data_IF_755012871346
#
_entry.id   IF_755012871346
#
_cell.length_a   1.000
_cell.length_b   1.000
_cell.length_c   1.000
_cell.angle_alpha   90.00
_cell.angle_beta   90.00
_cell.angle_gamma   90.00
#
_symmetry.space_group_name_H-M   'P 1'
#
loop_
_entity.id
_entity.type
_entity.pdbx_description
1 polymer ?
#
# COMPACT_ATOMS: atom_id res chain seq x y z
N UNK A 1 -9.01 9.03 -17.14
CA UNK A 1 -9.51 8.02 -15.64
C UNK A 1 -10.55 8.94 -15.23
N UNK A 2 -11.41 8.40 -13.95
CA UNK A 2 -11.99 8.78 -13.39
C UNK A 2 -11.52 8.42 -12.18
N UNK A 3 -11.41 9.31 -11.14
CA UNK A 3 -10.68 8.52 -9.78
C UNK A 3 -11.91 8.35 -8.89
N UNK A 4 -11.94 7.58 -8.27
CA UNK A 4 -12.67 6.85 -7.46
C UNK A 4 -12.90 7.55 -5.76
N UNK A 5 -14.30 8.20 -5.84
CA UNK A 5 -14.51 8.61 -4.48
C UNK A 5 -14.64 7.52 -3.64
N UNK A 6 -13.82 7.62 -2.29
CA UNK A 6 -13.93 6.58 -1.16
C UNK A 6 -14.45 8.11 0.01
N UNK A 7 -15.91 7.39 -0.28
CA UNK A 7 -16.54 7.71 0.74
C UNK A 7 -16.38 7.36 2.53
N UNK A 8 -16.36 7.79 3.82
CA UNK A 8 -16.06 7.49 5.14
C UNK A 8 -17.18 8.19 5.99
N UNK A 9 -18.29 7.73 6.32
CA UNK A 9 -19.29 8.26 7.56
C UNK A 9 -18.79 7.92 8.42
N UNK A 10 -18.83 8.75 9.17
CA UNK A 10 -19.54 8.09 10.99
C UNK A 10 -20.43 9.33 11.38
N UNK A 11 -20.80 9.04 13.10
CA UNK A 11 -21.97 9.58 13.42
C UNK A 11 -21.06 9.40 14.68
N UNK A 12 -21.44 11.23 15.96
CA UNK A 12 -21.05 11.18 17.21
C UNK A 12 -22.70 11.84 17.67
N UNK A 13 -22.94 10.95 18.46
CA UNK A 13 -24.20 10.87 19.26
C UNK A 13 -23.89 11.44 20.54
N UNK A 14 -24.87 12.20 21.71
CA UNK A 14 -24.98 12.72 22.76
C UNK A 14 -24.37 11.71 24.04
N UNK A 15 -25.20 10.62 23.75
CA UNK A 15 -24.89 9.17 24.54
C UNK A 15 -23.54 9.04 24.62
N UNK A 16 -22.28 9.10 23.21
CA UNK A 16 -20.87 8.72 23.62
C UNK A 16 -20.52 9.55 24.78
N UNK A 17 -20.73 11.39 24.49
CA UNK A 17 -20.04 12.29 25.45
C UNK A 17 -21.07 12.62 26.74
N UNK A 18 -22.04 12.17 27.31
CA UNK A 18 -22.77 12.14 28.37
C UNK A 18 -22.40 11.19 29.06
N UNK A 19 -21.68 11.58 30.16
CA UNK A 19 -21.27 10.82 31.33
C UNK A 19 -19.83 9.98 31.26
N UNK A 20 -19.58 10.16 30.30
CA UNK A 20 -18.01 9.35 30.04
C UNK A 20 -16.93 10.69 30.22
N UNK A 21 -15.89 9.78 30.38
CA UNK A 21 -14.70 10.39 31.13
C UNK A 21 -13.50 10.09 30.28
N UNK A 22 -12.63 11.34 29.97
CA UNK A 22 -11.80 11.26 28.94
C UNK A 22 -10.65 10.15 28.97
N UNK A 23 -10.18 9.35 28.61
CA UNK A 23 -9.28 8.28 28.49
C UNK A 23 -7.93 9.10 29.26
N UNK A 24 -7.44 8.16 30.39
CA UNK A 24 -6.52 8.37 30.77
C UNK A 24 -6.64 9.72 32.25
N UNK A 25 -7.96 10.46 32.54
CA UNK A 25 -7.88 10.84 33.48
C UNK A 25 -9.08 10.68 34.81
N UNK A 26 -9.13 10.36 35.64
CA UNK A 26 -9.65 10.20 36.75
C UNK A 26 -11.27 10.67 36.79
N UNK A 27 -10.81 12.18 36.82
CA UNK A 27 -11.67 13.18 37.18
C UNK A 27 -12.01 14.28 35.73
N UNK A 28 -11.80 13.92 34.40
CA UNK A 28 -12.42 15.39 33.21
C UNK A 28 -13.21 14.17 32.50
N UNK A 29 -14.03 15.12 32.33
CA UNK A 29 -15.29 14.20 31.27
C UNK A 29 -14.51 14.58 29.68
N UNK A 30 -14.93 13.26 29.39
CA UNK A 30 -14.86 13.39 27.84
C UNK A 30 -15.50 14.69 27.10
N UNK A 31 -14.45 14.98 25.99
CA UNK A 31 -15.31 15.99 25.13
C UNK A 31 -15.60 15.78 23.45
N UNK A 32 -16.88 16.58 23.37
CA UNK A 32 -17.19 16.46 21.57
C UNK A 32 -15.84 16.42 20.92
N UNK A 33 -14.67 17.25 21.14
CA UNK A 33 -13.55 17.74 20.42
C UNK A 33 -13.20 16.80 20.32
N UNK A 34 -12.74 15.54 21.30
CA UNK A 34 -11.55 14.74 21.72
C UNK A 34 -12.35 13.23 20.99
N UNK A 35 -13.56 13.11 20.96
CA UNK A 35 -14.45 12.14 20.10
C UNK A 35 -14.48 12.79 19.02
N UNK A 36 -14.59 13.58 18.20
CA UNK A 36 -14.79 13.99 16.74
C UNK A 36 -13.55 13.66 16.38
N UNK A 37 -12.54 14.21 16.92
CA UNK A 37 -10.92 13.91 16.47
C UNK A 37 -10.33 12.60 16.51
N UNK A 38 -11.01 11.66 17.11
CA UNK A 38 -10.76 10.39 17.75
C UNK A 38 -11.60 10.12 15.89
N UNK A 39 -12.68 10.27 16.10
CA UNK A 39 -13.74 9.36 14.99
C UNK A 39 -12.68 9.96 13.45
N UNK A 40 -12.21 10.91 13.18
CA UNK A 40 -12.04 11.93 12.06
C UNK A 40 -10.47 10.83 11.90
N UNK A 41 -9.79 10.68 12.76
CA UNK A 41 -8.42 10.03 13.01
C UNK A 41 -8.39 8.60 12.06
N UNK A 42 -9.78 7.62 12.86
CA UNK A 42 -10.50 6.63 12.72
C UNK A 42 -10.54 6.55 10.86
N UNK A 43 -11.23 7.45 10.72
CA UNK A 43 -11.82 7.55 9.07
C UNK A 43 -10.59 7.89 8.20
N UNK A 44 -9.72 8.58 8.71
CA UNK A 44 -8.51 9.01 7.86
C UNK A 44 -7.10 7.91 7.97
N UNK A 45 -7.14 6.78 8.51
CA UNK A 45 -6.88 5.45 8.36
C UNK A 45 -8.03 4.79 7.48
N UNK A 46 -8.80 4.42 7.74
CA UNK A 46 -9.47 3.38 6.37
C UNK A 46 -9.08 4.36 5.11
N UNK A 47 -9.03 5.52 5.17
CA UNK A 47 -8.57 6.32 3.66
C UNK A 47 -7.44 5.89 3.20
N UNK A 48 -6.27 6.23 4.02
CA UNK A 48 -4.93 5.66 3.72
C UNK A 48 -4.97 3.95 3.40
N UNK A 49 -5.64 3.43 4.12
CA UNK A 49 -5.67 1.73 3.69
C UNK A 49 -6.32 1.83 2.48
N UNK A 50 -7.44 2.19 2.20
CA UNK A 50 -7.90 2.03 1.27
C UNK A 50 -7.03 2.60 -0.22
N UNK A 51 -6.17 3.68 -0.06
CA UNK A 51 -5.31 4.35 -0.84
C UNK A 51 -4.31 3.65 -1.17
N UNK A 52 -3.90 2.54 -0.24
CA UNK A 52 -2.88 1.96 0.29
C UNK A 52 -3.01 0.43 -0.80
N UNK A 53 -4.16 0.03 -0.86
CA UNK A 53 -5.12 -1.16 -1.52
C UNK A 53 -4.42 -0.69 -3.12
N UNK A 54 -5.23 0.39 -3.77
CA UNK A 54 -5.29 0.83 -4.97
C UNK A 54 -4.20 0.81 -5.42
N UNK A 55 -3.26 1.56 -4.56
CA UNK A 55 -1.54 1.99 -5.08
C UNK A 55 -1.21 0.68 -5.14
N UNK A 56 -1.13 -0.63 -4.29
CA UNK A 56 -0.85 -1.81 -4.87
C UNK A 56 -1.51 -2.79 -5.44
N UNK A 57 -2.31 -2.22 -6.23
CA UNK A 57 -3.75 -2.77 -7.24
C UNK A 57 -2.85 -2.14 -8.90
N UNK A 58 -2.28 -1.15 -8.44
CA UNK A 58 -2.09 -0.30 -9.76
C UNK A 58 -0.34 -0.65 -9.84
N UNK A 59 0.46 -1.13 -8.70
CA UNK A 59 1.73 -1.85 -9.09
C UNK A 59 1.25 -3.48 -9.76
N UNK A 60 0.60 -3.75 -9.66
CA UNK A 60 -0.26 -5.40 -10.13
C UNK A 60 -0.85 -4.87 -11.74
N UNK A 61 -1.24 -3.66 -12.04
CA UNK A 61 -1.38 -3.37 -13.32
C UNK A 61 -2.70 -3.87 -13.34
N UNK A 62 -3.68 -3.96 -12.40
CA UNK A 62 -5.16 -3.88 -12.08
C UNK A 62 -5.89 -3.28 -10.89
N UNK A 63 -6.36 -2.40 -11.13
CA UNK A 63 -6.82 -2.05 -9.99
C UNK A 63 -8.05 -2.09 -9.61
N UNK A 64 -8.70 -2.66 -8.65
CA UNK A 64 -9.63 -3.26 -8.09
C UNK A 64 -10.60 -2.23 -7.07
N UNK A 65 -12.03 -2.62 -7.25
CA UNK A 65 -12.79 -1.47 -6.06
C UNK A 65 -12.81 -2.68 -5.02
N UNK A 66 -13.76 -2.09 -3.59
CA UNK A 66 -13.86 -2.80 -2.61
C UNK A 66 -14.53 -4.24 -2.70
N UNK A 67 -15.46 -3.91 -3.91
CA UNK A 67 -16.25 -5.13 -4.16
C UNK A 67 -15.77 -6.21 -4.91
N UNK A 68 -14.10 -5.47 -5.29
CA UNK A 68 -13.41 -6.94 -6.04
C UNK A 68 -13.73 -6.72 -7.52
N UNK A 69 -14.00 -5.37 -7.92
CA UNK A 69 -14.55 -5.17 -9.92
C UNK A 69 -13.09 -5.06 -9.74
N UNK A 70 -12.89 -5.20 -10.73
CA UNK A 70 -12.15 -3.91 -11.95
C UNK A 70 -12.32 -2.41 -12.27
N UNK A 71 -11.69 -1.28 -11.18
CA UNK A 71 -11.82 -0.29 -11.61
C UNK A 71 -11.18 0.18 -12.87
N UNK A 72 -9.66 -0.25 -12.97
CA UNK A 72 -9.10 -0.29 -13.75
C UNK A 72 -7.63 -1.12 -14.55
N UNK A 73 -7.94 -1.65 -15.68
CA UNK A 73 -6.84 -2.76 -16.72
C UNK A 73 -5.73 -1.94 -16.75
N UNK A 74 -4.52 -1.44 -16.01
CA UNK A 74 -4.01 -0.45 -16.77
C UNK A 74 -3.50 -1.55 -17.85
N UNK A 75 -2.93 -2.53 -18.35
CA UNK A 75 -2.40 -3.28 -19.39
C UNK A 75 -3.37 -3.02 -20.60
N UNK A 76 -4.85 -3.09 -20.39
CA UNK A 76 -5.40 -2.49 -21.17
C UNK A 76 -5.46 -1.31 -21.97
N UNK A 77 -5.18 -0.27 -20.63
CA UNK A 77 -5.51 0.84 -20.94
C UNK A 77 -4.48 1.40 -22.05
N UNK A 78 -2.99 0.79 -21.18
CA UNK A 78 -1.90 1.21 -21.44
C UNK A 78 -1.25 0.79 -23.50
N UNK A 79 -2.21 -1.15 -23.47
CA UNK A 79 -1.84 -1.42 -24.87
C UNK A 79 -0.35 -2.10 -24.63
N UNK A 80 -0.45 -2.54 -23.01
CA UNK A 80 0.90 -3.36 -22.99
C UNK A 80 1.04 -4.37 -22.19
N UNK A 81 1.60 -5.39 -22.45
CA UNK A 81 1.73 -6.92 -21.87
C UNK A 81 2.68 -7.49 -20.50
N UNK A 82 2.22 -7.97 -19.26
CA UNK A 82 2.87 -7.62 -17.97
C UNK A 82 4.15 -8.99 -18.26
N UNK A 83 5.47 -8.18 -18.19
CA UNK A 83 6.60 -8.55 -18.13
C UNK A 83 6.85 -9.75 -16.80
N UNK A 84 6.99 -11.28 -16.92
CA UNK A 84 7.08 -12.02 -15.60
C UNK A 84 8.51 -12.91 -16.21
N UNK A 85 8.98 -12.56 -15.34
CA UNK A 85 10.39 -13.07 -15.14
C UNK A 85 10.12 -14.77 -13.92
N UNK A 86 10.13 -15.70 -14.71
CA UNK A 86 10.41 -16.85 -13.77
C UNK A 86 11.64 -16.91 -13.14
N UNK A 87 11.83 -17.01 -11.66
CA UNK A 87 13.17 -17.51 -10.99
C UNK A 87 13.49 -18.59 -10.53
N UNK A 88 12.42 -19.75 -10.78
CA UNK A 88 12.36 -21.40 -10.16
C UNK A 88 13.35 -21.54 -9.31
N UNK A 89 12.97 -20.96 -8.31
CA UNK A 89 13.81 -21.18 -7.00
C UNK A 89 13.07 -22.48 -6.29
N UNK A 90 12.66 -23.35 -6.59
CA UNK A 90 12.76 -24.87 -6.47
C UNK A 90 13.63 -25.80 -6.72
N UNK A 91 14.52 -25.11 -7.67
CA UNK A 91 15.73 -25.71 -8.16
C UNK A 91 17.21 -25.09 -7.95
N UNK A 92 17.46 -25.72 -7.37
CA UNK A 92 18.99 -25.42 -6.61
C UNK A 92 20.43 -25.28 -7.66
N UNK A 93 20.00 -25.17 -9.15
CA UNK A 93 20.65 -24.98 -10.27
C UNK A 93 20.68 -24.06 -10.94
N UNK A 94 19.45 -23.23 -10.10
CA UNK A 94 18.88 -21.83 -11.02
C UNK A 94 19.94 -20.90 -10.80
N UNK A 95 20.09 -19.72 -11.52
CA UNK A 95 21.26 -18.68 -11.62
C UNK A 95 20.39 -18.17 -11.18
N UNK A 96 20.38 -17.23 -9.91
CA UNK A 96 19.01 -16.03 -9.42
C UNK A 96 19.87 -15.21 -9.73
N UNK A 97 20.96 -15.02 -9.91
CA UNK A 97 21.43 -13.31 -10.05
C UNK A 97 21.26 -13.06 -11.44
N UNK A 98 21.16 -14.40 -11.98
CA UNK A 98 20.88 -13.55 -13.86
C UNK A 98 19.46 -13.45 -14.08
N UNK A 99 18.49 -13.78 -13.12
CA UNK A 99 16.85 -13.56 -12.95
C UNK A 99 17.25 -11.89 -12.89
N UNK A 100 17.91 -12.17 -10.94
CA UNK A 100 17.80 -10.09 -11.09
C UNK A 100 18.16 -9.49 -11.81
N UNK A 101 19.27 -9.35 -12.95
CA UNK A 101 20.42 -8.45 -14.15
C UNK A 101 18.70 -8.56 -15.21
N UNK A 102 18.27 -9.56 -15.12
CA UNK A 102 17.23 -10.01 -16.73
C UNK A 102 16.11 -9.03 -16.27
N UNK A 103 15.71 -9.02 -14.51
CA UNK A 103 14.79 -8.08 -13.99
C UNK A 103 14.99 -5.89 -14.18
N UNK A 104 16.11 -6.00 -13.66
CA UNK A 104 17.06 -4.48 -13.48
C UNK A 104 16.96 -4.34 -14.93
N UNK A 105 17.61 -5.05 -16.39
CA UNK A 105 17.70 -4.77 -17.67
C UNK A 105 16.69 -4.36 -18.62
N UNK A 106 15.25 -4.90 -18.20
CA UNK A 106 14.33 -5.09 -18.23
C UNK A 106 13.19 -3.64 -18.04
N UNK A 107 13.60 -3.40 -16.65
CA UNK A 107 13.08 -2.19 -16.07
C UNK A 107 13.88 -0.99 -16.60
N UNK A 108 15.05 -0.56 -16.77
CA UNK A 108 16.02 0.48 -17.53
C UNK A 108 15.61 0.10 -18.85
N UNK A 109 15.34 0.02 -19.50
CA UNK A 109 15.36 -0.54 -20.82
C UNK A 109 13.88 0.00 -20.97
N UNK A 110 13.00 0.15 -20.06
CA UNK A 110 11.28 1.09 -20.39
C UNK A 110 11.07 2.23 -19.39
N UNK A 111 12.42 2.80 -18.93
CA UNK A 111 12.32 3.98 -17.88
C UNK A 111 12.19 4.83 -19.21
N UNK A 112 12.96 4.27 -20.57
CA UNK A 112 12.92 5.61 -21.45
C UNK A 112 13.32 7.24 -21.49
N UNK A 113 14.49 7.27 -20.30
CA UNK A 113 15.71 7.82 -20.05
C UNK A 113 15.52 8.16 -18.99
N UNK A 114 14.71 8.40 -18.19
CA UNK A 114 14.55 8.33 -16.84
C UNK A 114 15.42 7.48 -16.27
N UNK A 115 16.18 8.48 -14.95
CA UNK A 115 16.75 7.44 -14.14
C UNK A 115 16.51 7.02 -12.87
N UNK A 116 16.74 5.79 -12.22
CA UNK A 116 16.52 5.17 -11.25
C UNK A 116 17.52 5.56 -10.44
N UNK A 117 17.48 5.37 -8.75
CA UNK A 117 18.08 4.88 -8.16
C UNK A 117 18.43 3.22 -7.40
N UNK A 118 17.50 2.89 -8.02
CA UNK A 118 17.50 0.76 -7.61
C UNK A 118 16.17 0.40 -7.99
N UNK A 119 16.25 -0.80 -7.82
CA UNK A 119 14.98 -1.89 -7.61
C UNK A 119 14.64 -2.28 -6.89
N UNK A 120 13.53 -1.91 -6.34
CA UNK A 120 12.50 -2.57 -5.36
C UNK A 120 11.69 -4.44 -5.82
N UNK A 121 11.45 -4.92 -4.56
CA UNK A 121 10.93 -5.87 -5.26
C UNK A 121 9.81 -6.16 -3.67
N UNK A 122 8.48 -6.12 -3.95
CA UNK A 122 7.57 -6.46 -2.79
C UNK A 122 7.23 -7.66 -3.17
N UNK A 123 8.07 -8.73 -1.80
CA UNK A 123 7.72 -10.17 -2.15
C UNK A 123 6.33 -10.60 -1.34
N UNK A 124 5.66 -11.54 -1.92
CA UNK A 124 5.08 -12.27 -0.90
C UNK A 124 5.42 -13.80 -0.02
N UNK A 125 5.30 -13.82 1.28
CA UNK A 125 6.12 -14.30 2.38
C UNK A 125 6.74 -15.43 1.56
N UNK A 126 6.08 -16.41 0.74
CA UNK A 126 6.46 -17.87 0.34
C UNK A 126 7.55 -17.60 -0.85
N UNK A 127 7.66 -16.69 -1.81
CA UNK A 127 8.59 -15.99 -2.76
C UNK A 127 9.71 -15.78 -1.96
N UNK A 128 9.68 -14.91 -0.93
CA UNK A 128 10.61 -14.20 0.06
C UNK A 128 11.74 -15.56 0.80
N UNK A 129 10.80 -16.55 1.12
CA UNK A 129 11.18 -17.69 2.03
C UNK A 129 11.96 -18.79 1.05
N UNK A 130 11.74 -18.55 0.21
CA UNK A 130 12.09 -19.76 -0.72
C UNK A 130 13.75 -18.90 -1.65
N UNK A 131 13.17 -18.00 -1.63
CA UNK A 131 14.59 -16.63 -2.27
C UNK A 131 15.58 -17.00 -1.10
N UNK A 132 15.46 -16.63 -0.01
CA UNK A 132 16.94 -16.21 1.34
C UNK A 132 16.55 -17.97 1.36
N UNK A 133 16.44 -19.29 1.02
CA UNK A 133 16.62 -20.31 1.33
C UNK A 133 17.41 -21.06 -0.30
N UNK A 134 17.20 -19.97 -0.98
CA UNK A 134 18.01 -21.13 -2.56
C UNK A 134 19.80 -21.19 -1.98
N UNK A 135 20.21 -22.00 -2.14
CA UNK A 135 21.92 -22.32 -2.16
C UNK A 135 22.84 -20.97 -2.73
N UNK A 136 22.34 -20.02 -3.67
CA UNK A 136 22.80 -19.46 -4.37
C UNK A 136 22.63 -18.09 -3.63
N UNK A 137 21.72 -17.40 -2.99
CA UNK A 137 21.30 -16.55 -2.44
C UNK A 137 21.54 -16.84 -0.53
N UNK A 138 21.47 -17.66 -0.33
CA UNK A 138 21.31 -18.03 1.10
C UNK A 138 23.09 -17.73 1.48
N UNK A 139 24.17 -17.58 0.78
CA UNK A 139 25.51 -17.60 1.54
C UNK A 139 25.70 -16.10 0.77
N UNK A 140 24.78 -15.18 0.28
CA UNK A 140 24.96 -13.73 -0.14
C UNK A 140 23.92 -13.25 1.61
N UNK A 141 22.98 -14.08 1.94
CA UNK A 141 22.40 -13.55 2.43
C UNK A 141 22.90 -13.90 3.84
N UNK A 142 23.75 -14.85 4.61
CA UNK A 142 24.62 -15.02 5.53
C UNK A 142 25.36 -14.28 5.79
N UNK A 143 26.05 -13.60 4.59
CA UNK A 143 27.30 -12.48 4.80
C UNK A 143 26.65 -11.40 4.89
N UNK A 144 25.26 -11.08 4.31
CA UNK A 144 24.67 -9.70 4.78
C UNK A 144 24.05 -9.36 6.34
N UNK A 145 23.98 -10.97 7.05
CA UNK A 145 23.82 -10.60 8.60
C UNK A 145 24.61 -10.59 9.00
N UNK A 146 25.56 -11.17 8.77
CA UNK A 146 26.85 -11.05 9.66
C UNK A 146 27.31 -9.76 9.83
N UNK A 147 27.53 -9.03 8.63
CA UNK A 147 27.60 -7.36 8.62
C UNK A 147 27.25 -6.40 9.36
N UNK A 148 25.45 -6.72 9.28
CA UNK A 148 24.58 -6.44 9.66
C UNK A 148 24.54 -6.64 11.55
N UNK A 149 25.52 -6.32 12.31
CA UNK A 149 25.48 -6.91 13.92
C UNK A 149 24.26 -6.53 14.46
N UNK A 150 23.31 -5.95 14.12
CA UNK A 150 22.50 -5.83 15.06
C UNK A 150 21.21 -7.58 14.95
N UNK A 151 21.77 -7.79 15.99
CA UNK A 151 20.61 -9.29 15.98
C UNK A 151 19.05 -8.92 16.20
N UNK A 152 18.76 -7.56 16.18
CA UNK A 152 17.33 -6.99 16.16
C UNK A 152 16.45 -6.39 15.02
N UNK A 153 17.73 -6.29 13.83
CA UNK A 153 17.03 -6.18 12.75
C UNK A 153 16.30 -6.98 12.36
N UNK A 154 14.69 -6.43 11.39
CA UNK A 154 14.01 -7.41 10.94
C UNK A 154 14.49 -7.51 9.52
N UNK A 155 15.12 -8.79 8.82
CA UNK A 155 15.94 -8.56 7.26
C UNK A 155 14.94 -8.58 6.73
N UNK A 156 13.49 -9.10 6.86
CA UNK A 156 12.14 -9.09 5.88
C UNK A 156 11.97 -7.49 5.45
N UNK A 157 12.60 -6.32 5.84
CA UNK A 157 12.16 -5.32 5.54
C UNK A 157 13.45 -4.30 4.47
N UNK A 158 14.08 -5.84 4.16
CA UNK A 158 14.75 -5.32 2.54
C UNK A 158 16.20 -5.99 2.79
N UNK A 159 16.72 -7.09 1.78
CA UNK A 159 17.58 -7.58 1.39
C UNK A 159 17.73 -7.62 -0.03
N UNK A 160 19.08 -6.86 -0.10
CA UNK A 160 19.27 -6.51 -1.81
C UNK A 160 20.31 -7.54 -1.85
N UNK A 161 20.01 -7.99 -3.62
CA UNK A 161 20.64 -9.09 -3.99
C UNK A 161 20.91 -8.96 -5.59
N UNK A 162 21.88 -8.97 -6.30
CA UNK A 162 21.69 -8.67 -7.43
C UNK A 162 21.34 -7.00 -8.05
N UNK A 163 21.11 -6.59 -7.43
CA UNK A 163 21.03 -5.10 -7.84
C UNK A 163 19.48 -4.55 -7.33
N UNK A 164 18.68 -5.86 -6.41
CA UNK A 164 17.36 -5.50 -6.52
C UNK A 164 17.09 -5.69 -4.53
N UNK A 165 16.33 -4.74 -3.93
CA UNK A 165 15.84 -4.50 -2.59
C UNK A 165 14.84 -5.72 -2.63
N UNK A 166 14.83 -7.00 -2.08
CA UNK A 166 13.83 -7.44 -1.48
C UNK A 166 13.13 -7.19 -0.65
N UNK A 167 11.87 -7.06 -0.47
CA UNK A 167 11.07 -6.91 0.96
C UNK A 167 10.02 -7.55 1.43
N UNK A 168 9.77 -8.25 2.42
CA UNK A 168 8.65 -8.98 2.40
C UNK A 168 7.68 -7.87 2.84
N UNK A 169 6.29 -8.23 1.72
CA UNK A 169 5.18 -7.68 2.16
C UNK A 169 4.09 -8.30 2.52
N UNK A 170 3.23 -8.47 3.29
CA UNK A 170 2.52 -9.83 3.68
C UNK A 170 1.09 -9.06 4.40
N UNK A 171 0.35 -7.93 3.60
CA UNK A 171 0.07 -6.98 4.02
C UNK A 171 -1.28 -7.91 3.32
N UNK A 172 -2.51 -7.43 4.14
CA UNK A 172 -3.90 -8.46 3.82
C UNK A 172 -4.97 -7.02 3.86
N UNK A 173 -6.07 -7.20 3.03
CA UNK A 173 -7.47 -6.51 3.39
C UNK A 173 -8.14 -7.10 3.21
N UNK A 174 -9.50 -6.87 3.89
CA UNK A 174 -10.77 -7.94 3.94
C UNK A 174 -12.11 -6.36 3.41
N UNK A 175 -12.35 -6.94 2.16
CA UNK A 175 -13.36 -6.08 1.32
C UNK A 175 -14.70 -6.40 2.13
N UNK A 176 -15.63 -5.42 1.78
CA UNK A 176 -16.92 -4.96 2.64
C UNK A 176 -17.81 -6.46 2.59
N UNK A 177 -17.80 -7.60 2.03
CA UNK A 177 -18.35 -8.70 1.67
C UNK A 177 -17.46 -9.82 2.43
N UNK A 178 -16.32 -9.36 3.32
CA UNK A 178 -15.48 -10.19 4.38
C UNK A 178 -14.47 -11.37 3.24
N UNK A 179 -14.56 -11.01 2.30
CA UNK A 179 -13.70 -11.48 1.27
C UNK A 179 -11.78 -10.86 1.70
N UNK A 180 -10.87 -12.01 1.99
CA UNK A 180 -9.67 -11.54 2.09
C UNK A 180 -8.78 -11.44 0.65
N UNK A 181 -7.98 -10.27 0.75
CA UNK A 181 -7.41 -10.09 -0.57
C UNK A 181 -6.04 -9.72 -0.28
N UNK A 182 -5.14 -10.31 -0.53
CA UNK A 182 -3.42 -9.95 -0.44
C UNK A 182 -2.70 -9.38 -1.54
N UNK A 183 -2.11 -8.17 -0.64
CA UNK A 183 -1.34 -7.09 -1.30
C UNK A 183 -0.44 -8.15 -2.57
N UNK A 184 0.05 -8.82 -2.33
CA UNK A 184 1.35 -9.64 -3.46
C UNK A 184 0.63 -11.29 -3.44
N UNK A 185 0.04 -11.35 -4.55
CA UNK A 185 -0.23 -12.80 -4.60
C UNK A 185 1.08 -14.16 -4.30
N UNK A 186 0.53 -14.90 -3.64
CA UNK A 186 1.63 -16.40 -3.16
C UNK A 186 2.29 -16.62 -4.34
N UNK A 187 4.00 -16.97 -3.75
CA UNK A 187 4.64 -17.10 -4.32
C UNK A 187 5.42 -15.89 -5.65
N UNK A 188 5.09 -15.10 -5.72
CA UNK A 188 5.07 -14.03 -6.65
C UNK A 188 6.45 -12.92 -5.62
N UNK A 189 6.78 -11.97 -6.76
CA UNK A 189 7.07 -10.71 -6.36
C UNK A 189 6.84 -9.68 -7.49
N UNK A 190 7.10 -8.52 -7.08
CA UNK A 190 6.38 -7.05 -7.66
C UNK A 190 7.59 -6.26 -7.81
N UNK A 191 8.30 -6.39 -8.91
CA UNK A 191 9.51 -5.39 -8.71
C UNK A 191 8.99 -3.92 -9.65
N UNK A 192 9.62 -2.77 -8.88
CA UNK A 192 9.53 -1.76 -9.49
C UNK A 192 10.42 -0.64 -9.26
N UNK A 193 10.65 0.40 -10.16
CA UNK A 193 11.98 1.04 -9.59
C UNK A 193 12.14 1.95 -8.73
N UNK A 194 12.66 2.79 -8.02
CA UNK A 194 12.95 3.74 -7.07
C UNK A 194 13.80 5.30 -7.66
N UNK A 195 13.17 6.25 -6.96
CA UNK A 195 13.96 7.29 -7.44
C UNK A 195 13.41 8.17 -8.93
N UNK A 196 12.48 7.63 -9.73
CA UNK A 196 12.49 7.78 -10.85
C UNK A 196 11.07 9.21 -10.57
N UNK A 197 11.59 10.07 -10.93
CA UNK A 197 10.60 11.75 -10.63
C UNK A 197 9.26 11.29 -11.58
N UNK A 198 8.98 10.90 -12.69
CA UNK A 198 7.27 10.26 -13.43
C UNK A 198 7.17 9.20 -13.55
N UNK A 199 7.88 8.49 -13.05
CA UNK A 199 7.33 6.83 -13.14
C UNK A 199 6.04 6.65 -12.50
N UNK A 200 5.88 7.27 -11.28
CA UNK A 200 4.86 6.66 -10.42
C UNK A 200 3.84 8.21 -10.17
N UNK A 201 2.72 8.79 -10.52
CA UNK A 201 1.98 10.31 -9.92
C UNK A 201 0.84 9.55 -9.32
N UNK A 202 0.26 10.19 -8.20
CA UNK A 202 -0.88 10.20 -7.95
C UNK A 202 -1.09 11.52 -8.08
N UNK A 203 -2.86 11.24 -8.47
CA UNK A 203 -3.77 12.26 -9.06
C UNK A 203 -4.83 12.11 -7.73
N UNK A 204 -5.16 13.57 -7.71
CA UNK A 204 -6.62 13.99 -6.63
C UNK A 204 -7.31 14.56 -7.48
N UNK A 205 -8.58 14.42 -7.22
CA UNK A 205 -9.67 14.93 -7.29
C UNK A 205 -10.15 15.80 -5.92
N UNK A 206 -10.78 17.18 -6.45
CA UNK A 206 -11.63 17.95 -6.01
C UNK A 206 -12.68 16.96 -5.22
N UNK A 207 -12.89 17.03 -3.92
CA UNK A 207 -14.13 16.68 -2.92
C UNK A 207 -15.96 16.63 -3.69
N UNK A 208 -16.57 15.65 -3.28
CA UNK A 208 -17.54 15.74 -4.02
C UNK A 208 -18.90 16.76 -3.13
N UNK A 209 -18.19 17.69 -2.96
CA UNK A 209 -19.04 19.12 -2.57
C UNK A 209 -19.10 20.74 -2.76
N UNK A 210 -20.24 20.90 -3.15
CA UNK A 210 -20.23 22.13 -3.25
C UNK A 210 -19.52 23.18 -3.60
N UNK A 211 -18.88 23.08 -2.53
CA UNK A 211 -17.69 24.46 -2.32
C UNK A 211 -16.27 23.89 -2.74
N UNK A 212 -16.59 22.58 -3.58
CA UNK A 212 -14.76 22.41 -3.67
C UNK A 212 -14.92 22.03 -5.54
N UNK A 213 -16.15 22.56 -6.31
CA UNK A 213 -16.17 22.63 -7.65
C UNK A 213 -15.27 23.42 -7.98
N UNK A 214 -14.30 22.93 -8.67
CA UNK A 214 -13.67 23.93 -9.81
C UNK A 214 -12.14 24.27 -8.89
N UNK A 215 -11.74 23.52 -7.51
CA UNK A 215 -10.55 23.61 -7.07
C UNK A 215 -9.91 22.75 -7.67
N UNK A 216 -8.40 22.58 -6.87
CA UNK A 216 -7.24 22.03 -7.13
C UNK A 216 -7.75 20.37 -5.86
N UNK A 217 -7.69 19.50 -6.38
CA UNK A 217 -7.69 18.37 -5.46
C UNK A 217 -6.75 18.52 -3.90
N UNK A 218 -7.35 17.95 -3.33
CA UNK A 218 -6.73 17.65 -1.64
C UNK A 218 -6.76 16.47 -1.43
N UNK A 219 -5.90 15.71 -0.92
CA UNK A 219 -5.97 14.59 -0.47
C UNK A 219 -7.15 13.59 0.58
N UNK A 220 -7.70 14.99 1.44
CA UNK A 220 -8.47 14.30 2.10
C UNK A 220 -9.67 15.78 2.34
N UNK A 221 -10.73 15.46 2.71
CA UNK A 221 -11.83 16.47 2.80
C UNK A 221 -12.44 15.79 3.63
N UNK A 222 -12.98 16.51 4.95
CA UNK A 222 -13.60 16.41 6.35
C UNK A 222 -15.02 17.37 6.83
N UNK A 223 -16.12 16.88 6.74
CA UNK A 223 -17.13 17.80 6.84
C UNK A 223 -17.81 17.42 7.75
N UNK A 224 -18.45 18.30 8.77
CA UNK A 224 -19.11 17.59 9.90
C UNK A 224 -20.45 18.74 9.82
N UNK A 225 -21.58 18.21 9.76
CA UNK A 225 -23.03 18.58 9.93
C UNK A 225 -24.13 18.10 11.12
N UNK A 226 -24.53 18.84 11.68
CA UNK A 226 -25.49 18.81 12.94
C UNK A 226 -26.48 17.86 12.35
N UNK A 227 -27.11 16.99 12.64
CA UNK A 227 -27.96 16.06 12.63
C UNK A 227 -29.42 16.78 13.16
N UNK A 228 -30.59 16.26 12.23
CA UNK A 228 -31.56 17.33 12.60
C UNK A 228 -32.33 16.53 13.95
N UNK A 229 -32.45 18.32 14.84
CA UNK A 229 -33.24 18.22 16.28
C UNK A 229 -32.40 17.89 17.26
N UNK A 230 -31.08 18.09 16.96
CA UNK A 230 -29.55 18.25 17.89
C UNK A 230 -28.83 17.01 18.47
N UNK A 231 -29.56 15.69 17.66
CA UNK A 231 -29.30 14.73 17.97
C UNK A 231 -28.04 13.84 17.41
N UNK A 232 -27.07 14.53 17.63
CA UNK A 232 -25.50 14.52 17.01
C UNK A 232 -25.17 15.31 16.08
N UNK A 233 -23.74 14.74 15.72
CA UNK A 233 -23.17 14.90 14.43
C UNK A 233 -22.61 14.15 13.63
N UNK A 234 -22.83 14.33 12.14
CA UNK A 234 -22.52 13.37 10.97
C UNK A 234 -21.50 13.59 10.53
N UNK A 235 -20.10 13.01 10.49
CA UNK A 235 -18.86 12.77 10.12
C UNK A 235 -19.04 12.73 8.54
#
# INVERSE_FOLDING_TARGET
>A
FVIPHIPVTDVVLPDEIQGVRAFGSEDSAETQANIVAEKLQKMKNIIDQSREFLACGALKGIVLDADGLILYNLYNEFGITAKTVAFVLGTNTTVVLSKCLETVRHIEQNLKGERMTGVRCLCASNFYDSLTTHPEVEKAFSYYQALNQNLATDYRKGFTFGGITFEEYPATWTDHDGTSRVAITTATGICFPEGTGNTFETIVAPGNFIETVNTMGQPYYAKMAEKKFGQGYEL
#
